data_IF_139606957106
#
_entry.id   IF_139606957106
#
_cell.length_a   1.000
_cell.length_b   1.000
_cell.length_c   1.000
_cell.angle_alpha   90.00
_cell.angle_beta   90.00
_cell.angle_gamma   90.00
#
_symmetry.space_group_name_H-M   'P 1'
#
loop_
_entity.id
_entity.type
_entity.pdbx_description
1 polymer ?
#
# COMPACT_ATOMS: atom_id res chain seq x y z
N UNK A 1 16.62 7.87 -28.88
CA UNK A 1 16.63 7.09 -27.26
C UNK A 1 16.82 7.87 -26.00
N UNK A 2 16.32 8.18 -25.33
CA UNK A 2 16.26 8.82 -23.83
C UNK A 2 17.03 8.02 -23.13
N UNK A 3 17.58 8.75 -22.28
CA UNK A 3 18.34 8.04 -21.17
C UNK A 3 16.95 7.24 -20.38
N UNK A 4 16.16 7.47 -20.20
CA UNK A 4 15.04 6.58 -19.42
C UNK A 4 14.50 4.92 -20.68
N UNK A 5 14.88 5.15 -21.79
CA UNK A 5 14.01 4.38 -22.39
C UNK A 5 15.14 3.07 -22.93
N UNK A 6 16.65 4.12 -23.23
CA UNK A 6 17.68 3.23 -22.95
C UNK A 6 17.89 2.31 -21.87
N UNK A 7 17.43 2.51 -20.47
CA UNK A 7 17.47 1.52 -19.41
C UNK A 7 16.06 0.43 -19.73
N UNK A 8 15.13 1.10 -19.61
CA UNK A 8 13.79 0.34 -19.80
C UNK A 8 13.94 -1.21 -21.21
N UNK A 9 15.14 -0.68 -21.96
CA UNK A 9 15.38 -1.68 -22.77
C UNK A 9 16.35 -2.37 -22.20
N UNK A 10 17.33 -1.99 -21.41
CA UNK A 10 18.39 -3.31 -20.54
C UNK A 10 17.55 -3.87 -19.64
N UNK A 11 16.34 -3.44 -19.02
CA UNK A 11 15.52 -3.94 -17.95
C UNK A 11 14.66 -5.26 -18.56
N UNK A 12 14.27 -5.04 -20.15
CA UNK A 12 13.82 -5.80 -20.96
C UNK A 12 14.88 -7.32 -21.15
N UNK A 13 15.82 -6.82 -21.47
CA UNK A 13 16.62 -7.74 -22.08
C UNK A 13 16.94 -8.58 -20.78
N UNK A 14 17.39 -8.22 -19.33
CA UNK A 14 18.09 -8.81 -18.70
C UNK A 14 16.96 -9.72 -17.77
N UNK A 15 15.86 -8.85 -17.31
CA UNK A 15 14.67 -9.69 -16.83
C UNK A 15 12.95 -10.23 -17.44
N UNK A 16 13.68 -11.03 -18.84
CA UNK A 16 12.82 -11.51 -19.21
C UNK A 16 12.08 -12.55 -19.05
N UNK A 17 12.51 -12.63 -17.84
CA UNK A 17 11.75 -13.82 -17.05
C UNK A 17 10.81 -13.33 -15.94
N UNK A 18 10.90 -12.27 -15.80
CA UNK A 18 10.31 -11.37 -14.80
C UNK A 18 9.28 -10.30 -15.34
N UNK A 19 7.72 -10.59 -16.17
CA UNK A 19 7.28 -9.54 -16.56
C UNK A 19 6.59 -8.59 -15.78
N UNK A 20 6.09 -8.69 -14.51
CA UNK A 20 6.01 -8.07 -13.59
C UNK A 20 6.60 -6.74 -13.09
N UNK A 21 7.95 -6.99 -13.13
CA UNK A 21 9.08 -6.43 -12.92
C UNK A 21 9.33 -5.72 -14.28
N UNK A 22 9.36 -6.11 -15.29
CA UNK A 22 9.28 -5.13 -16.33
C UNK A 22 8.68 -3.92 -16.80
N UNK A 23 7.02 -4.35 -16.13
CA UNK A 23 6.40 -3.49 -16.64
C UNK A 23 6.17 -2.44 -15.72
N UNK A 24 6.80 -2.97 -13.89
CA UNK A 24 6.85 -1.58 -13.09
C UNK A 24 7.76 -0.66 -13.54
N UNK A 25 8.69 -0.97 -14.05
CA UNK A 25 10.49 -0.49 -14.00
C UNK A 25 9.85 0.49 -15.77
N UNK A 26 8.88 -0.11 -16.53
CA UNK A 26 8.83 0.61 -17.83
C UNK A 26 7.79 2.08 -17.47
N UNK A 27 6.59 1.62 -16.29
CA UNK A 27 5.62 2.33 -16.06
C UNK A 27 6.67 3.44 -15.30
N UNK A 28 6.98 3.47 -13.92
CA UNK A 28 7.59 4.57 -13.33
C UNK A 28 9.36 5.50 -14.01
N UNK A 29 9.65 4.62 -14.71
CA UNK A 29 11.26 5.05 -15.24
C UNK A 29 10.49 5.75 -16.65
N UNK A 30 9.18 5.78 -17.38
CA UNK A 30 8.90 6.39 -18.87
C UNK A 30 8.33 8.02 -17.83
N UNK A 31 7.96 8.02 -16.78
CA UNK A 31 7.40 9.29 -16.01
C UNK A 31 8.68 10.24 -15.55
N UNK A 32 9.77 9.30 -15.63
CA UNK A 32 11.10 10.11 -14.90
C UNK A 32 11.95 10.98 -15.78
N UNK A 33 11.48 11.00 -17.18
CA UNK A 33 12.28 12.37 -18.46
C UNK A 33 12.52 13.04 -18.00
N UNK A 34 11.76 14.01 -17.42
CA UNK A 34 11.30 15.62 -17.55
C UNK A 34 12.41 15.79 -16.06
N UNK A 35 12.57 14.97 -15.17
CA UNK A 35 13.83 15.22 -14.12
C UNK A 35 14.99 15.15 -14.56
N UNK A 36 15.35 13.75 -15.08
CA UNK A 36 16.33 13.21 -15.98
C UNK A 36 17.21 14.67 -16.69
N UNK A 37 16.09 14.93 -17.64
CA UNK A 37 16.22 16.15 -18.43
C UNK A 37 17.23 17.52 -18.07
N UNK A 38 16.25 17.39 -16.73
CA UNK A 38 16.74 18.70 -15.67
C UNK A 38 18.17 18.46 -14.90
N UNK A 39 18.69 16.89 -14.50
CA UNK A 39 19.63 16.67 -13.84
C UNK A 39 20.50 15.48 -15.06
N UNK A 40 21.17 15.88 -15.72
CA UNK A 40 22.03 15.25 -16.37
C UNK A 40 23.06 14.58 -15.56
N UNK A 41 23.96 14.98 -14.84
CA UNK A 41 24.45 14.20 -13.48
C UNK A 41 23.79 12.98 -13.09
N UNK A 42 22.42 12.73 -13.65
CA UNK A 42 21.96 11.58 -13.03
C UNK A 42 22.62 10.47 -14.03
N UNK A 43 22.98 10.78 -15.03
CA UNK A 43 23.39 9.50 -16.31
C UNK A 43 24.56 9.64 -16.13
N UNK A 44 25.04 10.55 -16.17
CA UNK A 44 27.06 10.48 -15.81
C UNK A 44 27.19 9.66 -14.37
N UNK A 45 26.66 9.59 -13.67
CA UNK A 45 26.42 8.80 -12.16
C UNK A 45 25.73 6.99 -12.21
N UNK A 46 25.41 6.75 -13.73
CA UNK A 46 25.16 5.85 -13.95
C UNK A 46 23.43 5.30 -12.40
N UNK A 47 22.47 6.21 -12.63
CA UNK A 47 21.70 6.33 -10.97
C UNK A 47 20.43 5.59 -11.59
N UNK A 48 20.12 5.29 -12.93
CA UNK A 48 18.84 4.41 -12.81
C UNK A 48 19.19 3.29 -13.28
N UNK A 49 20.87 3.07 -13.67
CA UNK A 49 21.44 1.44 -13.73
C UNK A 49 21.58 0.74 -12.61
N UNK A 50 22.08 1.77 -11.35
CA UNK A 50 22.10 1.47 -9.94
C UNK A 50 20.54 1.26 -9.18
N UNK A 51 19.80 1.97 -9.62
CA UNK A 51 18.72 1.91 -9.09
C UNK A 51 17.63 0.57 -9.35
N UNK A 52 17.67 -0.01 -10.52
CA UNK A 52 16.78 -0.64 -11.36
C UNK A 52 17.55 -1.92 -10.64
N UNK A 53 18.57 -2.41 -9.86
CA UNK A 53 19.03 -3.70 -9.71
C UNK A 53 18.98 -3.21 -7.89
N UNK A 54 18.45 -3.95 -7.19
CA UNK A 54 18.60 -4.60 -5.95
C UNK A 54 19.90 -4.70 -5.16
N UNK A 55 19.54 -3.93 -3.98
CA UNK A 55 21.31 -3.59 -3.66
C UNK A 55 21.58 -5.64 -2.98
N UNK A 56 20.74 -6.34 -2.89
CA UNK A 56 20.68 -7.56 -2.07
C UNK A 56 19.76 -8.28 -2.15
N UNK A 57 19.59 -9.88 -2.96
CA UNK A 57 18.71 -10.74 -2.72
C UNK A 57 18.92 -12.23 -2.23
N UNK A 58 18.11 -12.58 -1.17
CA UNK A 58 18.29 -13.27 -0.39
C UNK A 58 17.57 -14.51 -0.34
N UNK A 59 17.88 -15.70 -0.98
CA UNK A 59 16.80 -16.70 -1.22
C UNK A 59 16.89 -18.18 -0.20
N UNK A 60 16.35 -18.46 0.35
CA UNK A 60 16.40 -19.72 1.09
C UNK A 60 15.00 -20.34 1.66
N UNK A 61 15.70 -21.62 1.55
CA UNK A 61 14.88 -23.04 2.04
C UNK A 61 14.44 -23.04 3.36
N UNK A 62 12.78 -23.15 3.35
CA UNK A 62 11.86 -23.45 4.75
C UNK A 62 11.51 -24.66 4.70
N UNK A 63 12.20 -25.47 5.78
CA UNK A 63 11.38 -26.93 6.08
C UNK A 63 10.58 -26.39 7.18
N UNK A 64 9.53 -27.17 7.00
CA UNK A 64 8.95 -27.16 8.40
C UNK A 64 7.85 -28.64 8.48
N UNK A 65 7.12 -29.07 9.20
CA UNK A 65 6.45 -29.97 9.37
C UNK A 65 4.89 -29.76 9.88
N UNK A 66 4.01 -30.45 9.23
CA UNK A 66 2.36 -29.86 9.36
C UNK A 66 1.93 -30.77 10.16
N UNK A 67 0.38 -30.77 10.42
CA UNK A 67 0.19 -31.11 12.00
C UNK A 67 -0.55 -32.55 11.35
N UNK A 68 0.20 -33.61 10.25
CA UNK A 68 0.12 -35.11 10.29
C UNK A 68 1.99 -35.54 10.10
N UNK A 69 2.31 -34.51 11.25
CA UNK A 69 3.92 -34.78 11.01
C UNK A 69 4.58 -35.37 9.48
N UNK A 70 4.12 -35.05 8.53
CA UNK A 70 4.96 -34.65 7.34
C UNK A 70 5.69 -33.66 6.98
N UNK A 71 6.93 -33.66 6.66
CA UNK A 71 8.09 -32.70 6.27
C UNK A 71 7.35 -31.85 5.03
N UNK A 72 7.29 -30.13 5.17
CA UNK A 72 6.98 -29.49 4.23
C UNK A 72 8.23 -28.85 3.66
N UNK A 73 8.58 -28.28 2.29
CA UNK A 73 9.44 -27.23 1.73
C UNK A 73 9.40 -26.74 1.35
N UNK A 74 9.64 -25.21 1.93
CA UNK A 74 9.05 -23.79 1.24
C UNK A 74 10.17 -22.99 0.70
N UNK A 75 10.01 -22.15 -0.66
CA UNK A 75 11.51 -20.65 -0.66
C UNK A 75 10.71 -19.71 0.09
N UNK A 76 11.94 -18.94 0.75
CA UNK A 76 11.60 -18.04 1.74
C UNK A 76 12.85 -16.80 0.66
N UNK A 77 12.20 -15.64 0.35
CA UNK A 77 12.60 -14.57 -0.18
C UNK A 77 12.84 -13.70 0.51
N UNK A 78 13.92 -12.41 0.51
CA UNK A 78 14.05 -11.26 1.10
C UNK A 78 14.69 -10.36 -0.28
N UNK A 79 14.05 -9.28 -0.84
CA UNK A 79 14.61 -8.32 -1.09
C UNK A 79 15.06 -7.16 -1.16
N UNK A 80 16.13 -6.68 -0.52
CA UNK A 80 16.94 -5.72 -0.36
C UNK A 80 17.35 -5.03 -1.52
N UNK A 81 16.04 -3.80 -1.60
CA UNK A 81 15.79 -3.03 -2.93
C UNK A 81 17.11 -2.16 -2.95
N UNK A 82 16.82 -0.96 -1.99
CA UNK A 82 17.83 0.29 -1.55
C UNK A 82 17.65 1.01 -0.26
N UNK A 83 18.65 1.44 -0.19
CA UNK A 83 19.27 1.39 1.84
C UNK A 83 19.33 3.28 1.53
N UNK A 84 19.54 3.84 0.46
CA UNK A 84 19.63 5.19 0.33
C UNK A 84 19.08 6.29 1.30
N UNK A 85 17.99 6.14 1.65
CA UNK A 85 17.03 7.10 2.58
C UNK A 85 16.52 6.07 4.11
N UNK A 86 17.44 5.09 4.23
CA UNK A 86 17.41 4.56 5.46
C UNK A 86 17.20 2.35 5.50
N UNK A 87 17.09 2.00 6.71
CA UNK A 87 16.73 0.72 6.54
C UNK A 87 15.99 0.08 5.35
N UNK A 88 16.15 -1.05 4.90
CA UNK A 88 15.34 -1.10 4.10
C UNK A 88 13.57 -2.04 4.52
N UNK A 89 12.43 -1.29 4.26
CA UNK A 89 11.46 -1.48 4.80
C UNK A 89 10.49 -1.78 3.39
N UNK A 90 9.57 -3.10 4.00
CA UNK A 90 8.32 -3.39 3.22
C UNK A 90 8.05 -5.10 3.34
N UNK A 91 6.88 -5.36 3.20
CA UNK A 91 5.96 -6.46 3.45
C UNK A 91 6.50 -7.41 3.37
N UNK A 92 5.88 -8.65 4.49
CA UNK A 92 6.57 -9.76 3.33
C UNK A 92 5.38 -11.18 3.22
N UNK A 93 4.81 -11.35 1.92
CA UNK A 93 4.06 -12.17 1.56
C UNK A 93 4.22 -13.79 1.48
N UNK A 94 3.30 -14.17 2.06
CA UNK A 94 3.12 -15.43 2.18
C UNK A 94 1.64 -15.79 1.03
N UNK A 95 2.12 -16.57 0.11
CA UNK A 95 0.95 -16.66 -0.79
C UNK A 95 1.70 -17.60 -2.08
N UNK A 96 1.03 -18.76 -2.83
CA UNK A 96 1.60 -19.72 -3.69
C UNK A 96 2.17 -19.19 -4.61
N UNK A 97 1.48 -18.23 -4.98
CA UNK A 97 1.99 -17.03 -6.43
C UNK A 97 3.44 -16.81 -6.40
N UNK A 98 4.19 -16.55 -5.03
CA UNK A 98 5.12 -15.54 -4.59
C UNK A 98 5.71 -16.39 -5.85
N UNK A 99 6.99 -15.60 -6.34
CA UNK A 99 8.09 -15.56 -7.30
C UNK A 99 8.94 -14.45 -7.30
N UNK A 100 10.23 -14.89 -7.09
CA UNK A 100 11.37 -13.72 -7.34
C UNK A 100 11.04 -12.74 -8.01
N UNK A 101 10.75 -12.52 -9.28
CA UNK A 101 10.27 -11.43 -10.19
C UNK A 101 8.79 -10.40 -9.62
N UNK A 102 8.04 -11.16 -8.74
CA UNK A 102 7.02 -10.49 -8.08
C UNK A 102 7.47 -9.65 -7.08
N UNK A 103 8.43 -10.23 -6.39
CA UNK A 103 9.21 -9.48 -4.97
C UNK A 103 9.93 -8.40 -5.61
N UNK A 104 10.31 -8.63 -6.29
CA UNK A 104 11.50 -7.55 -7.36
C UNK A 104 10.61 -6.10 -7.52
N UNK A 105 9.66 -6.58 -8.33
CA UNK A 105 8.38 -5.84 -8.87
C UNK A 105 8.04 -4.46 -7.42
N UNK A 106 7.69 -5.72 -6.73
CA UNK A 106 7.12 -4.97 -5.46
C UNK A 106 7.84 -4.41 -4.87
N UNK A 107 9.44 -4.76 -4.80
CA UNK A 107 10.29 -3.82 -3.96
C UNK A 107 11.18 -2.86 -4.63
N UNK A 108 11.07 -2.67 -6.04
CA UNK A 108 11.05 -1.72 -6.48
C UNK A 108 10.16 -0.36 -6.19
N UNK A 109 8.83 -0.74 -6.52
CA UNK A 109 7.66 0.63 -6.28
C UNK A 109 7.97 0.63 -4.75
N UNK A 110 8.73 -0.26 -3.85
CA UNK A 110 8.73 0.22 -2.17
C UNK A 110 9.48 1.43 -2.41
N UNK A 111 10.61 1.45 -2.86
CA UNK A 111 11.45 2.33 -2.57
C UNK A 111 10.67 3.63 -3.05
N UNK A 112 10.33 4.08 -4.35
CA UNK A 112 9.64 5.31 -4.07
C UNK A 112 8.15 5.36 -3.29
N UNK A 113 7.78 4.70 -2.82
CA UNK A 113 6.43 4.65 -1.75
C UNK A 113 6.90 5.01 -0.33
N UNK A 114 7.78 4.65 0.07
CA UNK A 114 8.60 4.94 1.01
C UNK A 114 9.28 6.44 1.15
N UNK A 115 10.04 6.39 0.33
CA UNK A 115 10.53 7.96 -0.15
C UNK A 115 9.30 9.13 0.12
N UNK A 116 8.20 9.11 -0.54
CA UNK A 116 7.15 10.18 -0.63
C UNK A 116 6.54 10.26 1.03
N UNK A 117 7.10 9.31 1.95
CA UNK A 117 6.53 9.70 3.19
C UNK A 117 7.24 10.40 3.75
N UNK A 118 8.49 10.48 3.59
CA UNK A 118 9.49 11.72 3.86
C UNK A 118 10.24 11.10 5.67
N UNK A 119 9.74 9.96 5.48
CA UNK A 119 10.61 9.17 6.52
C UNK A 119 11.70 8.76 6.42
N UNK A 120 12.56 8.18 7.08
CA UNK A 120 14.22 7.45 7.16
C UNK A 120 13.98 5.80 7.13
N UNK A 121 13.30 5.45 5.49
CA UNK A 121 13.00 4.24 5.59
C UNK A 121 13.52 3.63 4.07
N UNK A 122 14.35 3.22 3.47
CA UNK A 122 14.74 2.50 2.20
C UNK A 122 13.26 1.90 1.60
N UNK A 123 13.66 1.01 0.68
CA UNK A 123 12.89 -0.24 -0.25
C UNK A 123 13.00 -1.60 0.07
N UNK A 124 12.13 -2.29 -0.09
CA UNK A 124 12.54 -4.19 0.74
C UNK A 124 11.23 -4.55 0.26
N UNK A 125 11.47 -5.59 -0.12
CA UNK A 125 10.43 -6.82 -0.10
C UNK A 125 10.23 -8.24 0.36
N UNK A 126 9.84 -9.27 0.73
CA UNK A 126 9.80 -10.42 0.88
C UNK A 126 9.01 -11.50 0.93
N UNK A 127 8.98 -12.68 1.27
CA UNK A 127 7.44 -13.19 1.18
C UNK A 127 8.40 -15.10 0.96
N UNK A 128 7.07 -15.73 1.01
CA UNK A 128 7.24 -17.26 0.43
C UNK A 128 6.31 -17.90 -0.28
N UNK A 129 6.56 -19.37 -0.87
CA UNK A 129 5.56 -19.59 -1.91
C UNK A 129 4.17 -20.12 -0.84
N UNK A 130 4.40 -20.11 0.67
CA UNK A 130 3.71 -21.08 1.60
C UNK A 130 2.45 -20.06 1.65
N UNK A 131 1.25 -21.16 1.35
CA UNK A 131 0.17 -20.96 1.69
C UNK A 131 -0.75 -21.32 3.27
N UNK A 132 -0.76 -20.09 3.51
CA UNK A 132 -1.33 -20.38 5.21
C UNK A 132 -2.96 -20.40 5.51
N UNK A 133 -3.85 -20.37 3.78
CA UNK A 133 -4.84 -20.62 3.55
C UNK A 133 -5.42 -21.90 4.46
N UNK A 134 -6.14 -21.74 5.31
CA UNK A 134 -6.71 -23.62 5.73
C UNK A 134 -5.71 -24.04 6.38
N UNK A 135 -4.86 -23.73 6.95
CA UNK A 135 -3.31 -24.24 7.94
C UNK A 135 -3.94 -24.15 9.49
N UNK A 136 -3.66 -24.97 9.99
CA UNK A 136 -3.60 -24.38 11.64
C UNK A 136 -2.91 -23.40 12.24
N UNK A 137 -2.85 -22.83 13.78
CA UNK A 137 -1.98 -21.87 13.55
C UNK A 137 -0.66 -22.61 14.27
N UNK A 138 -0.79 -23.79 14.79
CA UNK A 138 0.70 -24.44 15.23
C UNK A 138 1.29 -24.62 13.79
N UNK A 139 0.84 -24.90 12.85
CA UNK A 139 1.71 -24.98 11.13
C UNK A 139 1.95 -23.85 10.85
N UNK A 140 1.06 -22.65 11.05
CA UNK A 140 1.86 -21.25 10.66
C UNK A 140 2.55 -20.78 11.74
N UNK A 141 2.87 -21.19 12.80
CA UNK A 141 3.86 -21.07 13.75
C UNK A 141 4.99 -21.80 13.80
N UNK A 142 4.94 -22.77 13.38
CA UNK A 142 6.17 -23.47 12.72
C UNK A 142 6.63 -23.20 11.19
N UNK A 143 6.02 -22.77 10.80
CA UNK A 143 6.38 -22.20 9.19
C UNK A 143 6.62 -20.79 9.21
N UNK A 144 6.54 -19.63 10.40
CA UNK A 144 7.02 -18.56 10.79
C UNK A 144 8.86 -18.56 11.67
N UNK A 145 8.75 -19.59 12.59
CA UNK A 145 9.84 -19.59 13.22
C UNK A 145 10.96 -20.58 11.77
N UNK A 146 10.56 -21.27 11.42
CA UNK A 146 11.31 -21.89 10.43
C UNK A 146 12.45 -20.99 9.38
N UNK A 147 10.81 -19.78 8.95
CA UNK A 147 10.84 -18.93 8.17
C UNK A 147 12.25 -17.85 8.55
N UNK A 148 11.93 -17.73 9.65
CA UNK A 148 12.90 -16.65 10.93
C UNK A 148 13.94 -17.38 11.28
N UNK A 149 14.40 -19.06 11.10
CA UNK A 149 15.71 -18.81 11.62
C UNK A 149 16.81 -18.73 10.51
N UNK A 150 16.25 -18.45 8.93
CA UNK A 150 17.52 -18.08 8.07
C UNK A 150 17.08 -16.36 8.03
N UNK A 151 16.01 -15.71 7.85
CA UNK A 151 15.67 -14.24 7.89
C UNK A 151 16.01 -13.55 9.13
N UNK A 152 16.02 -14.07 10.22
CA UNK A 152 16.75 -13.17 11.04
C UNK A 152 18.24 -13.14 11.51
N UNK A 153 19.01 -13.13 10.41
CA UNK A 153 20.13 -13.06 9.81
C UNK A 153 21.06 -12.03 9.48
N UNK A 154 19.52 -11.03 8.70
CA UNK A 154 19.78 -10.40 7.58
C UNK A 154 18.73 -9.28 7.49
N UNK A 155 17.86 -9.45 8.84
CA UNK A 155 17.26 -8.30 9.59
C UNK A 155 17.29 -7.44 10.66
N UNK A 156 16.85 -6.54 11.00
CA UNK A 156 17.10 -5.81 12.68
C UNK A 156 16.73 -3.99 12.11
N UNK A 157 16.47 -3.44 13.43
CA UNK A 157 15.51 -2.01 13.66
C UNK A 157 16.24 -1.12 13.01
N UNK A 158 17.87 -1.41 12.56
CA UNK A 158 18.72 -0.13 11.71
C UNK A 158 19.00 -1.01 10.25
N UNK A 159 18.99 -1.67 9.96
CA UNK A 159 19.47 -2.57 8.73
C UNK A 159 18.04 -3.07 7.66
N UNK A 160 16.99 -3.90 8.00
CA UNK A 160 15.81 -4.20 7.53
C UNK A 160 14.51 -4.60 8.27
N UNK A 161 13.49 -4.23 8.37
CA UNK A 161 12.44 -3.91 9.02
C UNK A 161 11.26 -4.35 8.74
N UNK A 162 11.36 -5.69 8.35
CA UNK A 162 10.04 -6.43 7.57
C UNK A 162 8.56 -5.98 8.02
N UNK A 163 7.28 -5.80 7.12
CA UNK A 163 6.06 -6.17 7.61
C UNK A 163 4.82 -6.87 7.36
N UNK A 164 3.83 -7.13 7.55
CA UNK A 164 2.71 -7.67 7.15
C UNK A 164 2.62 -7.45 5.49
N UNK A 165 2.15 -8.28 4.74
CA UNK A 165 1.64 -8.14 2.84
C UNK A 165 0.53 -9.08 3.05
N UNK A 166 -0.02 -9.34 1.81
CA UNK A 166 -0.76 -10.70 1.60
C UNK A 166 -0.33 -11.78 2.59
N UNK A 167 -1.28 -12.78 3.46
CA UNK A 167 -1.28 -14.33 3.52
C UNK A 167 -0.44 -13.59 4.92
N UNK A 168 -0.11 -12.72 5.76
CA UNK A 168 0.83 -11.68 6.85
C UNK A 168 0.35 -11.08 7.85
N UNK A 169 -0.76 -11.24 8.47
CA UNK A 169 -0.79 -10.44 9.50
C UNK A 169 -0.57 -10.34 11.32
N UNK A 170 -1.21 -9.70 11.80
CA UNK A 170 -0.36 -9.85 12.88
C UNK A 170 0.05 -10.71 13.98
N UNK A 171 -0.28 -12.37 13.35
CA UNK A 171 -0.54 -13.36 13.81
C UNK A 171 1.04 -14.09 13.66
N UNK A 172 1.37 -13.59 12.45
CA UNK A 172 2.50 -14.17 11.63
C UNK A 172 3.35 -13.26 11.87
N UNK A 173 3.17 -11.87 12.19
CA UNK A 173 4.28 -10.71 12.71
C UNK A 173 4.20 -11.37 13.82
N UNK A 174 3.34 -11.61 14.98
CA UNK A 174 3.62 -12.20 16.34
C UNK A 174 4.69 -13.35 16.43
N UNK A 175 4.28 -14.26 15.45
CA UNK A 175 4.82 -15.83 15.71
C UNK A 175 6.59 -15.17 15.04
N UNK A 176 6.71 -14.91 13.95
CA UNK A 176 8.08 -14.27 13.42
C UNK A 176 8.78 -13.46 14.97
N UNK A 177 8.47 -12.50 15.06
CA UNK A 177 8.82 -11.40 15.86
C UNK A 177 9.45 -11.96 17.67
N UNK A 178 8.26 -13.31 18.06
CA UNK A 178 8.50 -14.04 19.29
C UNK A 178 10.07 -15.04 18.72
N UNK A 179 9.96 -15.19 17.72
CA UNK A 179 11.23 -16.16 17.13
C UNK A 179 12.74 -15.55 16.94
N UNK A 180 12.34 -14.41 16.09
CA UNK A 180 13.27 -13.47 16.28
C UNK A 180 14.12 -13.03 17.89
N UNK A 181 13.31 -12.67 18.48
CA UNK A 181 13.94 -12.16 19.70
C UNK A 181 14.24 -13.41 20.46
N UNK A 182 14.18 -14.62 20.66
CA UNK A 182 14.75 -15.79 20.77
C UNK A 182 16.05 -15.97 20.36
N UNK A 183 16.03 -15.65 18.89
CA UNK A 183 17.57 -16.28 18.08
C UNK A 183 18.69 -15.27 18.73
N UNK A 184 18.05 -14.13 18.49
CA UNK A 184 19.02 -12.33 18.29
C UNK A 184 18.95 -12.34 19.87
N UNK A 185 18.66 -13.02 20.85
CA UNK A 185 18.40 -12.54 22.71
C UNK A 185 18.51 -11.11 22.80
N UNK A 186 17.76 -10.39 21.98
CA UNK A 186 16.97 -9.26 21.86
C UNK A 186 15.92 -9.10 21.74
N UNK A 187 15.09 -7.47 22.34
CA UNK A 187 13.91 -7.14 21.74
C UNK A 187 14.02 -5.71 21.36
N UNK A 188 14.07 -5.34 20.23
CA UNK A 188 13.82 -4.29 19.14
C UNK A 188 13.08 -3.89 18.19
N UNK A 189 13.01 -3.08 17.49
CA UNK A 189 12.26 -2.63 16.61
C UNK A 189 12.34 -3.24 15.17
N UNK A 190 12.61 -4.10 15.42
CA UNK A 190 12.43 -5.18 13.98
C UNK A 190 11.03 -5.78 14.07
N UNK A 191 10.39 -5.78 12.66
CA UNK A 191 9.09 -5.66 12.02
C UNK A 191 7.96 -4.56 12.30
N UNK A 192 7.26 -4.43 11.49
CA UNK A 192 6.12 -3.65 12.13
C UNK A 192 5.02 -4.09 11.75
N UNK A 193 3.72 -3.80 12.01
CA UNK A 193 2.47 -4.45 12.29
C UNK A 193 2.49 -5.47 13.63
N UNK A 194 3.11 -4.85 14.65
CA UNK A 194 3.21 -5.74 16.06
C UNK A 194 2.04 -5.81 16.77
N UNK A 195 1.50 -6.43 17.79
CA UNK A 195 0.47 -6.22 18.81
C UNK A 195 1.07 -5.28 19.63
N UNK A 196 -0.36 -4.99 19.99
CA UNK A 196 -0.01 -3.42 21.22
C UNK A 196 0.59 -3.77 22.60
N UNK A 197 0.68 -5.52 22.82
CA UNK A 197 1.72 -5.72 23.86
C UNK A 197 3.25 -6.09 23.46
N UNK A 198 3.41 -5.56 22.62
CA UNK A 198 4.83 -6.04 22.13
C UNK A 198 5.47 -4.86 21.49
N UNK A 199 4.54 -3.91 21.24
CA UNK A 199 5.43 -2.68 20.42
C UNK A 199 4.58 -2.33 19.24
N UNK A 200 3.58 -2.58 18.73
CA UNK A 200 2.77 -2.11 18.32
C UNK A 200 2.16 -0.86 17.92
N UNK A 201 1.91 -0.17 16.90
CA UNK A 201 1.28 1.09 17.22
C UNK A 201 -0.21 1.21 16.64
N UNK A 202 -0.66 2.23 17.76
CA UNK A 202 -2.50 2.78 17.57
C UNK A 202 -2.25 3.29 16.24
N UNK A 203 -3.53 3.53 16.03
CA UNK A 203 -4.22 3.96 14.30
C UNK A 203 -3.55 2.97 13.15
N UNK A 204 -2.76 2.43 13.61
CA UNK A 204 -2.04 1.07 12.36
C UNK A 204 -3.52 0.66 11.65
N UNK A 205 -3.82 -0.09 12.09
CA UNK A 205 -5.26 -0.26 11.70
C UNK A 205 -5.89 0.28 10.80
N UNK A 206 -5.98 1.91 11.48
CA UNK A 206 -6.98 2.94 10.33
C UNK A 206 -6.40 3.30 8.96
N UNK A 207 -4.89 3.20 9.18
CA UNK A 207 -3.93 4.57 8.80
C UNK A 207 -3.69 4.49 7.13
N UNK A 208 -4.11 2.91 6.26
CA UNK A 208 -4.44 2.88 5.17
C UNK A 208 -5.42 3.90 4.36
N UNK A 209 -6.94 3.70 5.14
CA UNK A 209 -7.97 4.05 4.97
C UNK A 209 -8.09 5.80 5.39
N UNK A 210 -7.67 6.07 6.58
CA UNK A 210 -7.08 7.54 7.18
C UNK A 210 -6.39 8.24 6.18
N UNK A 211 -5.26 7.78 6.01
CA UNK A 211 -4.30 8.78 5.06
C UNK A 211 -5.08 8.31 3.85
N UNK A 212 -5.75 7.85 3.05
CA UNK A 212 -6.21 8.44 2.32
C UNK A 212 -7.38 9.66 1.72
N UNK A 213 -8.08 9.34 3.00
CA UNK A 213 -8.84 10.57 3.14
C UNK A 213 -8.07 11.58 3.52
N UNK A 214 -7.37 11.62 3.98
CA UNK A 214 -6.31 12.88 4.84
C UNK A 214 -5.56 13.70 3.23
N UNK A 215 -4.93 12.94 2.67
CA UNK A 215 -4.51 13.21 0.94
C UNK A 215 -5.70 13.65 0.37
N UNK A 216 -6.48 13.10 0.25
CA UNK A 216 -8.25 13.81 -0.75
C UNK A 216 -8.24 14.85 0.24
N UNK A 217 -8.27 15.21 1.28
CA UNK A 217 -9.09 16.46 2.00
C UNK A 217 -8.03 17.45 1.64
N UNK A 218 -7.01 17.25 1.43
CA UNK A 218 -5.82 18.28 1.35
C UNK A 218 -5.98 18.81 0.04
N UNK A 219 -6.27 18.33 -1.12
CA UNK A 219 -6.58 18.34 -2.55
C UNK A 219 -7.76 19.33 -2.51
N UNK A 220 -8.84 18.99 -1.79
CA UNK A 220 -10.04 19.36 -1.77
C UNK A 220 -9.62 21.02 -1.34
N UNK A 221 -9.15 21.32 -0.13
CA UNK A 221 -8.78 22.50 0.31
C UNK A 221 -7.97 22.87 -0.04
N UNK A 222 -7.01 22.56 -0.70
CA UNK A 222 -5.97 23.49 -1.78
C UNK A 222 -6.80 24.26 -3.08
N UNK A 223 -7.95 23.36 -3.26
CA UNK A 223 -8.91 24.15 -4.43
C UNK A 223 -10.15 24.64 -3.71
N UNK A 224 -10.10 25.31 -2.29
CA UNK A 224 -10.91 25.58 -1.62
C UNK A 224 -12.56 25.04 -1.37
N UNK A 225 -12.11 23.89 -1.50
CA UNK A 225 -13.16 22.90 -1.18
C UNK A 225 -12.90 22.07 0.13
N UNK A 226 -14.04 21.05 0.40
CA UNK A 226 -13.96 20.06 1.37
C UNK A 226 -14.38 18.78 1.28
N UNK A 227 -14.62 17.82 2.06
CA UNK A 227 -15.46 16.83 2.06
C UNK A 227 -16.68 17.55 2.57
N UNK A 228 -17.48 18.40 3.18
CA UNK A 228 -18.61 18.38 3.99
C UNK A 228 -19.57 18.37 3.01
N UNK A 229 -20.65 18.02 2.85
CA UNK A 229 -21.57 17.79 1.79
C UNK A 229 -21.57 17.22 0.96
N UNK A 230 -20.04 16.61 0.32
CA UNK A 230 -19.57 15.55 -0.85
C UNK A 230 -20.56 14.40 -0.81
N UNK A 231 -21.03 13.51 -1.28
CA UNK A 231 -21.15 12.13 -2.01
C UNK A 231 -20.14 11.33 -2.26
N UNK A 232 -20.00 10.57 -1.65
CA UNK A 232 -18.66 9.62 -1.70
C UNK A 232 -19.19 8.01 -2.24
N UNK A 233 -18.46 7.34 -2.69
CA UNK A 233 -18.88 5.76 -3.30
C UNK A 233 -17.18 5.34 -2.90
N UNK A 234 -17.55 4.13 -2.66
CA UNK A 234 -16.25 3.39 -1.48
C UNK A 234 -16.20 2.07 -2.19
N UNK A 235 -15.60 1.44 -3.13
CA UNK A 235 -15.45 0.71 -3.89
C UNK A 235 -14.41 -0.96 -2.91
N UNK A 236 -15.35 -1.57 -1.60
CA UNK A 236 -14.90 -2.41 -0.95
C UNK A 236 -15.54 -2.43 0.70
N UNK A 237 -15.50 -3.43 1.45
CA UNK A 237 -15.76 -3.58 2.00
C UNK A 237 -14.43 -4.11 3.62
N UNK A 238 -13.52 -4.32 3.16
CA UNK A 238 -12.02 -4.58 3.95
C UNK A 238 -11.89 -3.11 4.82
N UNK A 239 -10.54 -3.66 5.00
CA UNK A 239 -9.71 -2.79 6.22
C UNK A 239 -9.89 -1.17 5.78
N UNK A 240 -9.01 -0.85 4.84
CA UNK A 240 -9.39 0.07 3.95
C UNK A 240 -10.12 0.99 3.87
N UNK A 241 -11.27 -0.06 3.27
CA UNK A 241 -12.87 0.67 2.70
C UNK A 241 -13.20 1.71 4.59
N UNK A 242 -13.43 0.23 5.36
CA UNK A 242 -14.26 0.59 6.40
C UNK A 242 -13.59 2.21 7.40
N UNK A 243 -12.15 2.10 7.45
CA UNK A 243 -11.70 3.16 7.66
C UNK A 243 -11.68 4.23 6.88
N UNK A 244 -11.84 4.48 5.39
CA UNK A 244 -11.99 5.73 4.56
C UNK A 244 -13.39 6.32 4.79
N UNK A 245 -14.44 4.88 5.05
CA UNK A 245 -15.78 5.67 5.41
C UNK A 245 -15.90 5.98 6.76
N UNK A 246 -14.96 5.58 7.56
CA UNK A 246 -15.15 6.43 8.78
C UNK A 246 -14.65 7.96 9.45
N UNK A 247 -13.55 8.10 8.27
CA UNK A 247 -12.76 9.34 8.18
C UNK A 247 -13.58 10.23 7.10
N UNK A 248 -14.37 9.69 5.85
CA UNK A 248 -15.20 10.88 5.26
C UNK A 248 -16.25 11.24 6.03
N UNK A 249 -17.09 10.64 6.98
CA UNK A 249 -18.17 10.96 7.97
C UNK A 249 -17.62 11.59 8.76
N UNK A 250 -16.42 11.53 9.27
CA UNK A 250 -16.16 12.49 10.51
C UNK A 250 -15.68 14.07 9.81
N UNK A 251 -15.27 14.10 8.36
CA UNK A 251 -14.99 14.99 8.07
C UNK A 251 -16.32 15.74 7.01
N UNK A 252 -17.79 14.96 7.17
CA UNK A 252 -18.54 15.70 7.11
C UNK A 252 -19.34 15.12 5.81
N UNK A 253 -18.28 14.13 5.02
CA UNK A 253 -19.09 13.25 3.73
C UNK A 253 -19.98 12.76 3.74
N UNK A 254 -20.63 12.25 2.69
CA UNK A 254 -21.44 11.66 2.77
C UNK A 254 -21.40 10.18 1.49
N UNK A 255 -20.68 8.81 2.73
CA UNK A 255 -20.77 7.69 1.71
C UNK A 255 -22.20 7.42 1.23
N UNK A 256 -22.50 7.28 -0.25
CA UNK A 256 -23.43 6.29 -0.62
C UNK A 256 -23.64 4.95 -0.36
N UNK A 257 -22.11 4.40 -1.21
CA UNK A 257 -22.16 2.74 -1.00
C UNK A 257 -21.08 2.40 -0.95
N UNK A 258 -21.07 0.74 -0.72
CA UNK A 258 -19.80 0.18 0.02
C UNK A 258 -19.96 -0.93 -1.03
N UNK A 259 -19.16 -2.01 -1.20
CA UNK A 259 -18.95 -3.28 -2.10
C UNK A 259 -18.31 -4.21 -1.40
N UNK A 260 -18.58 -5.58 -2.17
CA UNK A 260 -17.90 -6.58 -1.43
C UNK A 260 -18.08 -7.49 -2.88
N UNK A 261 -17.56 -8.76 -2.81
CA UNK A 261 -17.24 -9.74 -4.30
C UNK A 261 -18.69 -10.02 -4.47
N UNK A 262 -19.85 -10.32 -3.81
CA UNK A 262 -21.32 -10.41 -4.01
C UNK A 262 -22.18 -9.34 -4.15
N UNK A 263 -21.59 -8.45 -4.20
CA UNK A 263 -22.66 -7.12 -4.75
C UNK A 263 -22.07 -5.79 -3.84
N UNK A 264 -23.03 -5.09 -3.70
CA UNK A 264 -22.64 -3.65 -3.09
C UNK A 264 -24.15 -3.37 -2.61
N UNK A 265 -23.82 -2.54 -1.55
CA UNK A 265 -25.47 -1.56 -0.76
C UNK A 265 -24.70 -0.30 -0.98
N UNK A 266 -26.42 0.12 -1.09
CA UNK A 266 -26.29 1.97 -1.30
C UNK A 266 -27.21 2.08 0.03
N UNK A 267 -27.08 3.32 0.74
CA UNK A 267 -27.62 3.59 1.49
C UNK A 267 -27.90 5.14 1.66
N UNK A 268 -28.89 5.64 0.89
CA UNK A 268 -29.23 6.98 0.49
C UNK A 268 -29.17 8.13 1.88
N UNK A 269 -29.29 7.98 2.78
CA UNK A 269 -28.73 8.43 4.14
C UNK A 269 -27.34 8.45 4.50
N UNK A 270 -26.44 7.87 3.67
CA UNK A 270 -25.37 7.45 4.23
C UNK A 270 -25.01 6.13 4.90
N UNK A 271 -23.86 5.81 4.77
CA UNK A 271 -23.02 4.54 5.48
C UNK A 271 -23.00 4.52 6.66
N UNK A 272 -23.45 3.34 7.59
CA UNK A 272 -23.02 3.64 8.99
C UNK A 272 -21.97 2.85 9.50
N UNK A 273 -20.76 3.46 9.62
CA UNK A 273 -19.72 3.37 10.42
C UNK A 273 -19.73 1.96 11.11
N UNK A 274 -20.75 2.10 12.24
CA UNK A 274 -20.66 1.02 13.42
C UNK A 274 -21.21 -0.29 12.64
N UNK A 275 -22.16 -0.37 11.61
CA UNK A 275 -22.78 -1.25 11.11
C UNK A 275 -22.21 -1.87 10.04
N UNK A 276 -21.20 -1.42 9.41
CA UNK A 276 -19.96 -1.68 8.52
C UNK A 276 -19.17 -2.37 9.58
N UNK A 277 -18.72 -1.90 10.41
CA UNK A 277 -17.27 -2.11 11.32
C UNK A 277 -18.06 -3.87 11.91
N UNK A 278 -19.18 -3.71 12.18
CA UNK A 278 -19.45 -4.78 13.36
C UNK A 278 -19.41 -6.13 11.99
N UNK A 279 -20.43 -5.28 10.92
CA UNK A 279 -20.15 -6.61 9.70
C UNK A 279 -18.82 -7.37 9.43
N UNK A 280 -18.02 -6.57 9.28
CA UNK A 280 -16.53 -6.69 9.05
C UNK A 280 -16.03 -7.47 10.11
N UNK A 281 -15.77 -6.73 11.35
CA UNK A 281 -15.25 -7.86 12.47
C UNK A 281 -15.87 -9.16 12.27
N UNK A 282 -16.90 -9.22 12.50
CA UNK A 282 -17.99 -10.80 12.62
C UNK A 282 -17.88 -11.57 11.24
N UNK A 283 -17.01 -10.91 10.39
CA UNK A 283 -16.43 -11.98 8.46
C UNK A 283 -15.15 -12.16 9.25
N UNK A 284 -14.28 -11.25 9.98
CA UNK A 284 -13.36 -11.62 10.32
C UNK A 284 -12.59 -12.51 11.78
N UNK A 285 -13.58 -12.67 12.42
CA UNK A 285 -13.71 -13.47 13.13
C UNK A 285 -13.61 -15.43 12.99
N UNK A 286 -14.01 -15.48 11.85
CA UNK A 286 -13.98 -16.83 10.81
C UNK A 286 -14.99 -17.57 11.25
N UNK A 287 -15.78 -17.28 12.62
CA UNK A 287 -16.59 -17.99 13.15
C UNK A 287 -18.20 -18.44 12.65
N UNK A 288 -18.68 -17.41 11.34
CA UNK A 288 -19.63 -17.85 10.71
C UNK A 288 -19.38 -17.89 9.09
N UNK A 289 -18.94 -18.28 8.70
CA UNK A 289 -19.34 -18.48 7.17
C UNK A 289 -19.68 -17.69 6.48
N UNK A 290 -21.03 -17.38 6.94
CA UNK A 290 -22.51 -16.76 5.83
C UNK A 290 -22.54 -15.39 6.23
N UNK A 291 -21.36 -14.84 6.77
CA UNK A 291 -21.18 -13.10 6.96
C UNK A 291 -21.09 -12.65 5.51
N UNK A 292 -21.76 -11.64 5.10
CA UNK A 292 -21.46 -10.75 3.94
C UNK A 292 -22.08 -9.27 4.15
N UNK A 293 -21.98 -8.42 3.30
CA UNK A 293 -21.91 -7.42 2.94
C UNK A 293 -23.79 -6.96 3.08
N UNK A 294 -24.46 -8.12 2.60
CA UNK A 294 -26.07 -8.19 2.15
C UNK A 294 -26.57 -8.08 3.39
N UNK A 295 -26.21 -8.44 4.63
CA UNK A 295 -26.58 -7.97 6.01
C UNK A 295 -26.71 -6.81 6.66
N UNK A 296 -26.11 -5.68 5.92
CA UNK A 296 -25.93 -4.36 5.89
C UNK A 296 -27.86 -4.23 6.04
N UNK A 297 -28.29 -4.45 5.45
CA UNK A 297 -29.44 -3.56 5.18
C UNK A 297 -30.57 -4.40 5.96
N UNK A 298 -30.64 -5.79 7.17
CA UNK A 298 -31.20 -6.12 7.91
C UNK A 298 -31.26 -4.95 9.25
N UNK A 299 -29.87 -4.18 9.09
CA UNK A 299 -29.83 -3.19 10.46
C UNK A 299 -30.25 -1.84 9.60
N UNK A 300 -30.22 -1.49 8.29
CA UNK A 300 -30.41 -0.35 7.75
C UNK A 300 -31.45 -0.49 6.63
N UNK A 301 -32.77 -0.85 7.20
CA UNK A 301 -33.98 -0.53 6.15
C UNK A 301 -34.19 0.29 5.14
N UNK A 302 -33.73 1.48 4.87
CA UNK A 302 -33.38 2.19 4.04
C UNK A 302 -32.26 2.09 2.95
N UNK A 303 -31.67 1.12 3.57
CA UNK A 303 -30.83 0.99 2.50
C UNK A 303 -30.96 -0.59 1.59
N UNK A 304 -30.36 -0.50 0.33
CA UNK A 304 -30.71 -1.50 -1.12
C UNK A 304 -29.45 -2.26 -1.06
N UNK A 305 -29.92 -3.54 -1.12
CA UNK A 305 -28.65 -4.63 -1.29
C UNK A 305 -29.22 -5.10 -2.79
N UNK A 306 -28.08 -4.66 -4.00
CA UNK A 306 -27.82 -4.92 -5.35
C UNK A 306 -26.52 -6.22 -5.40
N UNK A 307 -27.48 -7.69 -5.68
CA UNK A 307 -26.33 -8.32 -5.81
C UNK A 307 -25.58 -8.30 -6.72
N UNK A 308 -24.34 -8.86 -7.09
CA UNK A 308 -23.90 -9.52 -8.81
C UNK A 308 -22.41 -8.66 -8.32
N UNK A 309 -21.99 -7.82 -9.48
CA UNK A 309 -20.47 -7.44 -9.25
C UNK A 309 -20.41 -5.90 -8.62
N UNK A 310 -19.78 -6.10 -7.65
CA UNK A 310 -19.29 -5.08 -6.47
C UNK A 310 -18.92 -3.57 -7.24
N UNK A 311 -18.53 -3.74 -8.52
CA UNK A 311 -18.28 -2.47 -9.69
C UNK A 311 -19.66 -1.49 -9.57
N UNK A 312 -20.61 -2.13 -9.89
CA UNK A 312 -22.18 -1.30 -9.50
C UNK A 312 -22.06 0.00 -8.55
N UNK A 313 -21.48 0.00 -8.04
CA UNK A 313 -20.82 1.55 -6.72
C UNK A 313 -20.66 2.24 -7.87
N UNK A 314 -19.99 2.18 -8.93
CA UNK A 314 -19.23 3.01 -9.96
C UNK A 314 -20.48 4.07 -10.70
N UNK A 315 -21.94 3.25 -10.86
CA UNK A 315 -22.69 3.83 -11.74
C UNK A 315 -23.46 4.94 -10.60
N UNK A 316 -23.21 5.22 -9.76
CA UNK A 316 -23.48 6.34 -8.70
C UNK A 316 -23.07 7.61 -8.95
N UNK A 317 -24.27 8.57 -9.06
CA UNK A 317 -23.96 9.61 -8.96
C UNK A 317 -22.55 10.23 -7.84
N UNK A 318 -21.73 10.62 -7.71
CA UNK A 318 -20.94 10.99 -6.60
C UNK A 318 -20.14 11.80 -7.03
N UNK A 319 -19.24 12.79 -6.02
CA UNK A 319 -18.48 13.87 -6.23
C UNK A 319 -17.13 13.18 -5.95
N UNK A 320 -16.33 11.64 -5.16
CA UNK A 320 -15.75 11.65 -4.97
C UNK A 320 -15.98 10.40 -4.99
N UNK A 321 -14.85 9.26 -5.58
CA UNK A 321 -14.88 7.51 -5.88
C UNK A 321 -13.34 7.18 -4.75
N UNK A 322 -14.11 6.03 -4.22
CA UNK A 322 -12.59 5.34 -3.49
C UNK A 322 -12.64 4.15 -3.81
N UNK A 323 -11.60 3.77 -4.65
CA UNK A 323 -11.61 2.32 -4.78
C UNK A 323 -10.47 1.96 -3.88
N UNK A 324 -10.86 0.73 -2.92
CA UNK A 324 -10.36 0.88 -1.62
C UNK A 324 -10.01 -1.28 -1.61
N UNK A 325 -10.72 -1.85 -2.86
CA UNK A 325 -10.82 -3.63 -2.84
C UNK A 325 -9.24 -3.76 -3.51
N UNK A 326 -9.36 -3.95 -4.18
CA UNK A 326 -8.32 -4.81 -4.55
C UNK A 326 -7.56 -4.49 -6.44
N UNK A 327 -6.36 -4.86 -6.96
CA UNK A 327 -6.09 -4.30 -8.16
C UNK A 327 -7.07 -4.68 -9.19
N UNK A 328 -6.95 -3.82 -10.42
CA UNK A 328 -7.76 -3.73 -11.65
C UNK A 328 -9.22 -4.33 -11.08
N UNK A 329 -9.67 -3.22 -10.42
CA UNK A 329 -11.20 -3.44 -10.29
C UNK A 329 -12.32 -2.11 -10.68
N UNK A 330 -11.49 -0.97 -10.95
CA UNK A 330 -12.53 0.44 -11.85
C UNK A 330 -11.55 0.42 -13.18
N UNK A 331 -12.31 -0.32 -14.28
CA UNK A 331 -12.05 -0.54 -15.70
C UNK A 331 -12.46 1.06 -16.72
N UNK A 332 -12.49 1.18 -17.80
CA UNK A 332 -12.71 2.01 -18.35
C UNK A 332 -14.07 2.21 -18.38
N UNK A 333 -14.76 1.17 -18.35
CA UNK A 333 -16.26 1.59 -18.57
C UNK A 333 -16.99 2.18 -17.32
N UNK A 334 -16.28 2.00 -16.23
CA UNK A 334 -16.46 2.48 -15.10
C UNK A 334 -15.99 3.66 -14.64
N UNK A 335 -14.80 4.22 -15.30
CA UNK A 335 -14.24 5.82 -15.70
C UNK A 335 -15.32 6.35 -16.03
N UNK A 336 -15.43 5.72 -17.32
CA UNK A 336 -16.74 6.69 -18.51
C UNK A 336 -17.82 6.91 -17.29
N UNK A 337 -18.54 5.91 -16.42
CA UNK A 337 -19.75 6.38 -15.88
C UNK A 337 -19.26 7.46 -14.77
N UNK A 338 -18.50 7.21 -14.09
CA UNK A 338 -18.08 7.60 -12.90
C UNK A 338 -17.65 9.94 -13.98
N UNK A 339 -17.64 10.14 -14.78
CA UNK A 339 -17.45 11.26 -15.23
C UNK A 339 -18.86 11.75 -16.08
N UNK A 340 -19.35 10.58 -16.60
CA UNK A 340 -20.72 11.44 -16.78
C UNK A 340 -21.73 11.32 -15.50
N UNK A 341 -21.36 10.87 -14.14
CA UNK A 341 -22.28 11.15 -13.36
C UNK A 341 -21.35 12.16 -12.21
N UNK A 342 -20.50 12.86 -13.19
CA UNK A 342 -20.01 14.23 -12.29
C UNK A 342 -19.11 13.53 -11.24
N UNK A 343 -18.31 13.06 -10.76
CA UNK A 343 -17.38 12.32 -10.14
C UNK A 343 -15.96 13.45 -10.33
N UNK A 344 -15.68 14.03 -9.69
CA UNK A 344 -14.72 15.10 -9.52
C UNK A 344 -13.55 14.55 -9.31
N UNK A 345 -13.28 13.62 -8.24
CA UNK A 345 -11.70 12.88 -7.72
C UNK A 345 -11.80 11.60 -7.84
N UNK A 346 -11.06 10.53 -7.87
CA UNK A 346 -10.82 9.46 -7.59
C UNK A 346 -9.69 9.08 -7.21
N UNK A 347 -10.05 8.76 -5.43
CA UNK A 347 -8.29 8.41 -4.70
C UNK A 347 -8.29 6.75 -4.50
N UNK A 348 -7.01 6.36 -4.76
CA UNK A 348 -6.61 4.91 -4.82
C UNK A 348 -6.38 4.34 -3.14
N UNK A 349 -7.37 3.85 -2.61
CA UNK A 349 -7.10 3.26 -1.50
C UNK A 349 -6.71 1.73 -1.90
N UNK A 350 -6.75 1.07 -2.37
CA UNK A 350 -5.79 -0.35 -2.73
C UNK A 350 -4.91 0.20 -3.79
N UNK A 351 -3.89 -1.38 -4.00
CA UNK A 351 -2.93 -0.89 -5.09
C UNK A 351 -3.14 -1.34 -6.36
N UNK A 352 -2.76 -0.20 -6.97
CA UNK A 352 -3.51 -0.12 -8.86
C UNK A 352 -4.71 -0.55 -8.97
N UNK A 353 -5.81 -0.47 -7.99
CA UNK A 353 -7.24 -0.35 -8.24
C UNK A 353 -7.90 -0.56 -9.54
N UNK A 354 -7.20 1.19 -10.94
CA UNK A 354 -8.03 1.55 -11.54
C UNK A 354 -6.79 0.94 -12.64
N UNK A 355 -7.47 0.60 -14.30
CA UNK A 355 -6.47 0.22 -14.85
C UNK A 355 -5.70 1.63 -15.65
N UNK A 356 -5.16 1.00 -16.30
CA UNK A 356 -4.30 2.59 -17.23
C UNK A 356 -5.24 2.97 -18.17
N UNK A 357 -5.42 2.53 -18.83
CA UNK A 357 -6.85 3.38 -19.99
C UNK A 357 -7.70 4.06 -19.21
N UNK A 358 -8.10 3.44 -17.63
CA UNK A 358 -9.13 4.00 -17.26
C UNK A 358 -8.52 5.78 -16.04
N UNK A 359 -7.19 5.03 -16.23
CA UNK A 359 -6.90 6.36 -15.36
C UNK A 359 -6.31 7.63 -16.48
N UNK A 360 -5.85 7.22 -17.73
CA UNK A 360 -6.00 8.27 -18.60
C UNK A 360 -6.77 8.71 -18.94
N UNK A 361 -8.37 8.06 -19.12
CA UNK A 361 -9.35 8.49 -19.28
C UNK A 361 -10.07 9.34 -18.42
N UNK A 362 -9.84 8.67 -17.45
CA UNK A 362 -10.42 10.07 -15.76
C UNK A 362 -9.31 11.25 -16.20
N UNK A 363 -8.05 11.30 -16.27
CA UNK A 363 -7.20 12.55 -16.42
C UNK A 363 -7.57 13.30 -17.47
N UNK A 364 -7.68 13.07 -19.01
CA UNK A 364 -8.23 13.59 -20.11
C UNK A 364 -9.35 14.41 -20.08
N UNK A 365 -10.16 13.70 -18.95
CA UNK A 365 -11.61 13.93 -18.60
C UNK A 365 -11.84 15.07 -17.40
N UNK A 366 -10.60 15.57 -16.64
CA UNK A 366 -10.57 16.51 -15.85
C UNK A 366 -10.63 16.12 -14.41
N UNK A 367 -10.50 14.75 -14.00
CA UNK A 367 -11.22 14.20 -13.26
C UNK A 367 -9.44 14.16 -12.25
N UNK A 368 -9.58 14.90 -11.00
CA UNK A 368 -8.41 14.77 -10.25
C UNK A 368 -7.91 13.15 -9.25
N UNK A 369 -7.08 12.43 -10.00
CA UNK A 369 -6.72 11.02 -9.98
C UNK A 369 -5.38 11.18 -9.19
N UNK A 370 -5.85 10.27 -8.03
CA UNK A 370 -4.71 10.35 -6.54
C UNK A 370 -4.08 9.16 -6.81
N UNK A 371 -2.88 8.80 -7.31
CA UNK A 371 -2.58 7.43 -7.37
C UNK A 371 -1.78 6.51 -5.86
N UNK A 372 -2.27 6.01 -5.83
CA UNK A 372 -2.27 4.41 -4.53
C UNK A 372 -0.90 4.53 -4.06
N UNK A 373 0.42 4.79 -4.65
CA UNK A 373 1.48 4.85 -4.39
C UNK A 373 1.51 5.95 -3.16
N UNK A 374 1.11 7.49 -3.10
CA UNK A 374 0.71 8.31 -2.79
C UNK A 374 -0.46 7.99 -1.60
N UNK A 375 -1.72 7.84 -2.18
CA UNK A 375 -2.97 8.43 -1.57
C UNK A 375 -2.95 7.06 -0.57
N UNK A 376 -2.26 6.10 -0.89
CA UNK A 376 -2.69 4.89 0.29
C UNK A 376 -1.17 4.71 1.76
N UNK A 377 -0.78 5.66 1.00
CA UNK A 377 0.81 5.68 1.74
C UNK A 377 0.06 5.75 3.29
N UNK A 378 -0.78 5.68 3.88
CA UNK A 378 -1.29 5.65 5.49
C UNK A 378 -0.35 4.61 5.94
N UNK A 379 -0.62 3.57 5.62
CA UNK A 379 -0.48 2.23 6.52
C UNK A 379 1.21 2.24 6.71
N UNK A 380 1.92 2.48 5.62
CA UNK A 380 3.85 2.26 5.72
C UNK A 380 4.04 3.58 6.14
N UNK A 381 3.47 4.99 6.14
CA UNK A 381 3.55 5.99 7.54
C UNK A 381 3.92 5.35 8.41
N UNK A 382 2.54 5.03 8.90
CA UNK A 382 2.25 4.46 10.31
C UNK A 382 3.14 3.26 10.93
N UNK A 383 3.63 2.51 9.77
CA UNK A 383 5.01 1.57 10.61
C UNK A 383 5.68 2.35 10.44
N UNK A 384 6.39 3.44 9.67
CA UNK A 384 7.48 4.51 9.89
C UNK A 384 7.43 4.72 11.22
N UNK A 385 6.03 5.17 11.38
CA UNK A 385 5.85 6.06 13.56
C UNK A 385 6.34 4.96 14.05
N UNK A 386 5.37 3.99 14.26
CA UNK A 386 5.69 2.48 14.61
C UNK A 386 7.24 2.30 14.86
N UNK A 387 8.12 2.00 13.92
CA UNK A 387 9.73 2.26 14.22
C UNK A 387 9.94 3.38 15.03
N UNK A 388 9.77 4.16 15.16
CA UNK A 388 10.13 5.39 15.84
C UNK A 388 9.74 5.45 17.19
N UNK A 389 8.46 5.12 17.66
CA UNK A 389 7.95 4.58 18.81
C UNK A 389 9.18 3.60 19.56
N UNK A 390 9.58 2.47 18.78
CA UNK A 390 10.19 1.05 18.51
C UNK A 390 11.68 1.66 19.52
N UNK A 391 12.61 2.43 18.56
CA UNK A 391 13.47 3.31 18.79
C UNK A 391 13.69 4.06 20.52
N UNK A 392 12.78 4.88 20.52
CA UNK A 392 12.18 5.99 21.88
C UNK A 392 12.03 5.07 23.11
N UNK A 393 11.55 3.85 22.73
CA UNK A 393 10.82 3.01 23.93
C UNK A 393 9.67 3.71 24.36
N UNK A 394 8.79 4.28 23.59
CA UNK A 394 7.64 4.96 23.76
C UNK A 394 6.01 4.07 23.01
N UNK A 395 5.47 4.22 23.54
CA UNK A 395 3.99 4.35 23.15
C UNK A 395 3.24 5.23 23.02
N UNK A 396 3.04 6.14 21.91
CA UNK A 396 2.24 7.16 21.48
C UNK A 396 0.61 6.80 21.79
N UNK A 397 -0.23 7.69 22.02
CA UNK A 397 -1.50 7.71 21.97
C UNK A 397 -2.45 7.68 20.39
N UNK A 398 -3.18 7.22 20.33
CA UNK A 398 -4.48 7.28 18.87
C UNK A 398 -4.33 8.50 18.64
N UNK A 399 -4.42 9.53 19.24
CA UNK A 399 -4.68 11.40 18.45
C UNK A 399 -2.81 11.75 18.41
N UNK A 400 -1.71 10.87 19.16
CA UNK A 400 -0.33 11.69 18.68
C UNK A 400 -0.40 10.66 17.76
N UNK A 401 -0.73 9.46 16.82
CA UNK A 401 -0.35 9.03 15.93
C UNK A 401 -1.03 9.01 14.94
N UNK A 402 -2.78 9.55 15.00
CA UNK A 402 -3.00 10.16 13.73
C UNK A 402 -2.89 11.55 13.95
N UNK A 403 -2.30 12.51 14.37
CA UNK A 403 -2.28 13.91 14.27
C UNK A 403 -1.21 13.93 13.61
N UNK A 404 0.06 12.97 13.64
CA UNK A 404 1.44 12.66 12.92
C UNK A 404 1.29 12.24 11.45
N UNK A 405 0.11 11.51 11.37
CA UNK A 405 -0.39 11.05 9.74
C UNK A 405 -0.92 11.50 9.12
N UNK A 406 -1.90 12.74 9.49
CA UNK A 406 -2.30 13.75 8.89
C UNK A 406 -1.79 14.36 8.57
N UNK A 407 -0.82 14.65 9.64
CA UNK A 407 0.25 16.53 9.02
C UNK A 407 1.02 15.67 7.99
N UNK A 408 1.75 14.80 7.65
CA UNK A 408 2.78 14.02 6.90
C UNK A 408 2.08 13.36 5.59
N UNK A 409 0.52 13.02 5.56
CA UNK A 409 -0.05 12.99 4.47
C UNK A 409 -0.43 13.97 3.38
N UNK A 410 -0.74 15.57 4.45
CA UNK A 410 -0.98 16.69 4.08
C UNK A 410 0.36 17.38 3.09
N UNK A 411 1.53 16.84 3.56
CA UNK A 411 2.90 17.32 3.49
C UNK A 411 3.08 16.83 2.02
N UNK A 412 2.43 15.49 2.16
CA UNK A 412 3.13 14.12 0.85
C UNK A 412 1.97 15.07 -0.22
N UNK A 413 0.88 15.81 -0.07
CA UNK A 413 0.33 15.82 -1.02
C UNK A 413 0.65 17.14 -1.69
N UNK A 414 1.41 18.49 -0.97
CA UNK A 414 1.95 19.43 -1.64
C UNK A 414 3.25 18.80 -1.87
N UNK A 415 4.16 18.09 -1.41
CA UNK A 415 5.36 17.19 -2.47
C UNK A 415 5.00 16.71 -3.14
N UNK A 416 3.66 16.14 -3.49
CA UNK A 416 3.65 15.27 -4.85
C UNK A 416 3.02 16.82 -6.14
N UNK A 417 1.97 17.29 -5.32
CA UNK A 417 1.20 18.68 -6.14
C UNK A 417 2.92 19.96 -6.54
N UNK A 418 3.49 20.45 -5.75
CA UNK A 418 4.23 21.25 -6.18
C UNK A 418 5.52 20.29 -7.35
N UNK A 419 5.64 19.48 -6.97
CA UNK A 419 6.29 18.30 -8.34
C UNK A 419 6.13 17.96 -9.13
N UNK A 420 4.73 18.10 -9.85
CA UNK A 420 3.74 18.39 -10.82
C UNK A 420 4.15 19.41 -11.93
N UNK A 421 3.74 20.42 -10.81
CA UNK A 421 3.80 21.92 -11.68
C UNK A 421 5.26 22.21 -11.99
N UNK A 422 6.46 21.92 -11.22
CA UNK A 422 7.51 22.11 -11.38
C UNK A 422 8.20 21.61 -12.67
N UNK A 423 7.81 20.64 -12.89
CA UNK A 423 8.41 19.74 -14.13
C UNK A 423 6.99 19.60 -15.14
N UNK A 424 5.76 20.51 -15.28
CA UNK A 424 5.72 21.29 -16.45
C UNK A 424 4.04 20.29 -16.20
N UNK A 425 4.07 19.55 -15.31
CA UNK A 425 2.42 18.18 -15.00
C UNK A 425 1.74 18.96 -13.80
N UNK A 426 1.33 20.09 -14.02
CA UNK A 426 0.14 20.39 -12.96
C UNK A 426 -1.39 19.64 -13.18
N UNK A 427 -1.70 19.28 -11.76
CA UNK A 427 -2.58 18.19 -11.59
C UNK A 427 -2.38 16.55 -12.22
N UNK A 428 -0.91 16.28 -13.03
CA UNK A 428 -0.74 15.04 -12.63
C UNK A 428 -0.02 14.65 -11.76
N UNK A 429 -1.05 13.91 -10.78
CA UNK A 429 -0.23 13.56 -9.16
C UNK A 429 0.86 12.22 -9.21
N UNK A 430 -0.01 11.41 -10.52
CA UNK A 430 0.85 9.98 -11.10
C UNK A 430 2.26 10.76 -11.38
N UNK A 431 2.57 11.47 -12.22
CA UNK A 431 3.89 12.29 -12.48
C UNK A 431 5.03 12.46 -11.15
N UNK A 432 3.89 13.58 -10.56
CA UNK A 432 4.65 14.46 -9.16
C UNK A 432 4.71 13.19 -8.55
N UNK A 433 4.32 12.54 -7.89
CA UNK A 433 4.10 11.01 -7.08
C UNK A 433 5.43 10.01 -7.76
N UNK A 434 5.96 10.20 -8.68
CA UNK A 434 7.10 9.80 -9.49
C UNK A 434 8.08 10.16 -9.46
N UNK A 435 7.68 11.47 -9.59
CA UNK A 435 9.13 12.33 -9.58
C UNK A 435 9.63 12.50 -8.45
N UNK A 436 9.03 13.19 -7.56
CA UNK A 436 8.86 13.46 -6.28
C UNK A 436 9.60 12.09 -4.96
N UNK A 437 9.37 10.89 -5.17
CA UNK A 437 9.98 9.99 -5.04
C UNK A 437 11.19 9.60 -5.55
N UNK A 438 11.30 9.87 -6.84
CA UNK A 438 12.36 9.69 -7.41
C UNK A 438 14.06 10.29 -6.88
N UNK A 439 13.37 11.99 -6.72
CA UNK A 439 14.32 12.42 -6.66
C UNK A 439 14.71 12.75 -5.15
N UNK A 440 14.49 12.08 -4.18
CA UNK A 440 14.56 12.08 -2.57
C UNK A 440 15.81 10.76 -2.52
N UNK A 441 15.32 9.70 -3.75
CA UNK A 441 16.79 8.53 -2.98
C UNK A 441 17.54 8.73 -4.50
N UNK A 442 17.72 9.74 -5.59
CA UNK A 442 18.49 9.97 -6.30
C UNK A 442 19.22 11.17 -5.54
N UNK A 443 19.06 12.51 -5.10
CA UNK A 443 19.57 13.05 -3.92
C UNK A 443 20.41 12.55 -3.19
N UNK A 444 19.88 11.64 -2.30
CA UNK A 444 21.11 10.55 -1.32
C UNK A 444 21.94 9.50 -2.34
N UNK A 445 21.30 9.25 -2.89
CA UNK A 445 22.60 8.23 -3.73
C UNK A 445 23.73 8.86 -4.30
N UNK A 446 23.29 10.18 -4.97
CA UNK A 446 24.49 11.14 -5.22
C UNK A 446 25.35 11.45 -4.28
N UNK A 447 24.16 12.05 -2.82
CA UNK A 447 25.43 12.29 -1.93
C UNK A 447 26.25 11.25 -1.30
N UNK A 448 25.77 10.22 -1.53
CA UNK A 448 26.88 9.05 -0.56
C UNK A 448 27.70 8.15 -1.55
N UNK A 449 27.33 8.57 -2.90
CA UNK A 449 28.22 8.57 -3.93
C UNK A 449 28.43 7.15 -4.67
N UNK A 450 29.41 6.06 -4.86
CA UNK A 450 29.14 4.81 -5.62
C UNK A 450 29.28 3.61 -4.61
N UNK A 451 28.39 3.34 -3.87
CA UNK A 451 28.32 2.35 -3.11
C UNK A 451 27.80 1.27 -3.05
#
# INVERSE_FOLDING_TARGET
MTYAERIIEQVKAKNAEQPEFIQAATEILGTLQPALDAHPEFEEAALLERIIEPERIIQFRVPWVDDSGKVQVNRGFRVDYNSAIGPYKGGLRFNPTVTLGMLKFLGFEQIFKNALTTLPMGGGKGGSDFDPKGKSNNEIMRFCQSFMNELSRHIGPNTDVPAGDLGVGGREVGYMFGQYKRLRNEWTGVLTGKGLSFGGSLARTEATGYGLVYFVDEYLKSNGDSFEGKNVVVHGSGNVAIYAVQKVSQLGGKVLACSDTKGWVEDPEGIDYQVLEHIYNKKRSGHDKGVSLAMYVDERPNATWHEGDGRGVWQLPCDIALPCARENTLHLDDAKALVANGCKVVGEGANMPTTLDATEYLQENGVAFMPGKAANAGGVLVSGLEMSQNAEHLSWTFEEVDGKLEQLMRGMFHNVDDTAKKYGHEGNFVMGANIAGFLKVADAMMTQGIV
#
